data_IF_742647001157
#
_entry.id   IF_742647001157
#
_cell.length_a   1.000
_cell.length_b   1.000
_cell.length_c   1.000
_cell.angle_alpha   90.00
_cell.angle_beta   90.00
_cell.angle_gamma   90.00
#
_symmetry.space_group_name_H-M   'P 1'
#
loop_
_entity.id
_entity.type
_entity.pdbx_description
1 polymer ?
#
# COMPACT_ATOMS: atom_id res chain seq x y z
N UNK A 1 -11.12 -2.93 13.31
CA UNK A 1 -10.14 -3.49 12.71
C UNK A 1 -9.17 -2.06 12.87
N UNK A 2 -7.56 -2.16 13.16
CA UNK A 2 -6.70 -1.36 12.80
C UNK A 2 -6.28 -1.70 11.27
N UNK A 3 -6.00 -0.28 11.01
CA UNK A 3 -5.07 -0.51 9.55
C UNK A 3 -3.42 -1.03 9.67
N UNK A 4 -2.70 -1.55 8.57
CA UNK A 4 -1.28 -1.75 8.55
C UNK A 4 -0.70 -1.06 8.57
N UNK A 5 0.68 -2.01 9.27
CA UNK A 5 1.80 -1.33 10.19
C UNK A 5 2.89 -1.47 9.46
N UNK A 6 3.84 -0.56 9.56
CA UNK A 6 5.40 -0.27 9.13
C UNK A 6 6.43 -0.14 10.08
N UNK A 7 7.24 -0.74 10.19
CA UNK A 7 8.36 -0.34 10.73
C UNK A 7 8.82 0.78 10.61
N UNK A 8 9.28 1.65 11.88
CA UNK A 8 10.11 2.94 11.23
C UNK A 8 11.51 2.98 11.84
N UNK A 9 12.33 2.99 11.50
CA UNK A 9 13.85 3.42 11.71
C UNK A 9 13.95 4.62 11.73
N UNK A 10 14.63 5.16 12.69
CA UNK A 10 15.49 6.76 13.02
C UNK A 10 16.47 6.47 13.23
N UNK A 11 17.54 6.99 12.81
CA UNK A 11 19.02 7.20 12.75
C UNK A 11 19.62 8.31 13.29
N UNK A 12 20.15 8.48 14.38
CA UNK A 12 20.86 9.63 14.62
C UNK A 12 22.63 9.72 14.22
N UNK A 13 23.47 10.50 13.97
CA UNK A 13 24.89 10.66 13.75
C UNK A 13 25.66 10.14 14.74
N UNK A 14 25.52 10.04 15.93
CA UNK A 14 26.07 9.64 17.30
C UNK A 14 24.54 9.31 18.44
N UNK A 15 25.23 8.87 19.23
CA UNK A 15 24.52 8.29 20.64
C UNK A 15 23.70 9.96 21.31
N UNK A 16 22.15 9.60 21.10
CA UNK A 16 21.34 10.46 21.96
C UNK A 16 20.64 9.65 23.02
N UNK A 17 20.42 10.67 23.88
CA UNK A 17 19.54 10.54 25.29
C UNK A 17 18.36 11.30 25.61
N UNK A 18 17.07 11.06 26.40
CA UNK A 18 16.39 11.84 26.22
C UNK A 18 15.16 11.65 25.31
N UNK A 19 15.62 11.21 24.03
CA UNK A 19 14.52 10.64 23.00
C UNK A 19 13.33 9.76 23.69
N UNK A 20 12.21 10.10 22.98
CA UNK A 20 11.36 9.31 23.50
C UNK A 20 10.31 9.12 22.16
N UNK A 21 9.18 8.47 22.90
CA UNK A 21 8.19 8.69 21.47
C UNK A 21 7.33 9.16 21.39
N UNK A 22 7.34 10.41 22.86
CA UNK A 22 6.38 11.92 23.13
C UNK A 22 6.87 12.81 21.97
N UNK A 23 8.87 12.39 21.49
CA UNK A 23 9.23 13.29 20.88
C UNK A 23 8.56 13.26 18.91
N UNK A 24 8.04 12.15 19.05
CA UNK A 24 7.32 12.13 17.82
C UNK A 24 5.82 12.92 17.42
N UNK A 25 5.09 13.73 15.99
CA UNK A 25 4.26 13.75 15.81
C UNK A 25 4.16 12.72 14.74
N UNK A 26 3.00 12.06 14.30
CA UNK A 26 2.95 11.19 13.24
C UNK A 26 1.10 10.83 13.12
N UNK A 27 0.60 11.76 12.53
CA UNK A 27 -1.21 12.07 12.02
C UNK A 27 -1.17 10.70 11.89
N UNK A 28 -2.64 10.25 11.93
CA UNK A 28 -3.72 9.61 10.53
C UNK A 28 -3.19 7.92 11.81
N UNK A 29 -2.20 7.61 12.72
CA UNK A 29 -1.67 6.41 13.09
C UNK A 29 -1.34 6.58 14.63
N UNK A 30 -0.78 5.46 15.15
CA UNK A 30 -0.20 5.40 16.54
C UNK A 30 1.41 4.64 16.35
N UNK A 31 1.53 4.71 17.33
CA UNK A 31 3.18 4.29 17.51
C UNK A 31 3.37 3.67 18.80
N UNK A 32 4.35 2.50 18.68
CA UNK A 32 4.39 1.38 19.84
C UNK A 32 5.56 2.17 20.54
N UNK A 33 5.79 1.17 21.51
CA UNK A 33 7.17 1.87 22.04
C UNK A 33 8.11 1.70 21.35
N UNK A 34 9.41 2.00 21.40
CA UNK A 34 10.43 2.21 20.63
C UNK A 34 11.28 0.68 21.03
N UNK A 35 12.11 0.35 20.33
CA UNK A 35 13.03 -0.96 20.47
C UNK A 35 14.22 0.01 20.05
N UNK A 36 15.33 -0.26 20.25
CA UNK A 36 17.03 0.31 20.58
C UNK A 36 17.33 1.43 20.78
N UNK A 37 18.32 1.19 21.04
CA UNK A 37 18.61 3.04 22.11
C UNK A 37 20.07 3.54 21.62
N UNK A 38 20.33 4.48 21.85
CA UNK A 38 21.93 5.17 21.59
C UNK A 38 21.68 6.19 19.95
N UNK A 39 22.28 5.31 19.32
CA UNK A 39 22.05 6.05 17.77
C UNK A 39 20.83 5.84 16.60
N UNK A 40 19.97 4.28 17.13
CA UNK A 40 19.13 3.80 16.54
C UNK A 40 17.95 3.21 17.34
N UNK A 41 16.75 3.97 16.78
CA UNK A 41 15.51 3.71 17.01
C UNK A 41 14.65 3.04 16.07
N UNK A 42 13.90 2.02 16.17
CA UNK A 42 12.98 1.77 15.48
C UNK A 42 11.28 1.60 16.56
N UNK A 43 10.35 2.02 15.63
CA UNK A 43 8.71 2.38 16.09
C UNK A 43 8.04 1.61 14.76
N UNK A 44 6.59 0.67 16.02
CA UNK A 44 5.99 0.53 14.39
C UNK A 44 4.56 1.34 14.68
N UNK A 45 4.52 2.25 13.42
CA UNK A 45 3.63 2.98 13.08
C UNK A 45 2.40 2.27 12.50
N UNK A 46 1.19 2.38 13.02
CA UNK A 46 0.22 1.48 12.37
C UNK A 46 -0.93 2.55 11.78
N UNK A 47 -1.39 2.37 10.60
CA UNK A 47 -2.04 3.41 10.16
C UNK A 47 -3.61 3.49 10.86
N UNK A 48 -4.24 4.41 10.82
CA UNK A 48 -5.58 4.58 11.24
C UNK A 48 -6.22 3.75 10.17
N UNK A 49 -7.64 2.77 10.39
CA UNK A 49 -8.22 2.17 9.16
C UNK A 49 -8.75 3.18 8.96
N UNK A 50 -9.43 2.82 7.76
CA UNK A 50 -10.86 3.40 6.66
C UNK A 50 -10.14 5.19 6.59
N UNK A 51 -9.24 5.44 6.76
CA UNK A 51 -7.99 6.86 6.08
C UNK A 51 -7.80 6.51 4.80
N UNK A 52 -7.85 8.03 4.43
CA UNK A 52 -7.46 8.26 2.79
C UNK A 52 -6.80 9.77 3.25
N UNK A 53 -5.32 10.06 3.25
CA UNK A 53 -4.65 11.23 3.12
C UNK A 53 -2.91 10.96 2.71
N UNK A 54 -3.40 11.95 1.55
CA UNK A 54 -2.57 11.90 0.70
C UNK A 54 -0.73 12.08 1.18
N UNK A 55 -1.10 13.70 1.94
CA UNK A 55 -0.57 14.18 2.89
C UNK A 55 -0.23 14.21 4.07
N UNK A 56 0.79 13.16 4.63
CA UNK A 56 1.13 13.21 6.16
C UNK A 56 2.80 13.43 6.60
N UNK A 57 3.05 14.12 7.26
CA UNK A 57 4.33 14.16 8.17
C UNK A 57 4.82 13.99 9.07
N UNK A 58 5.74 12.74 9.03
CA UNK A 58 6.21 11.96 10.75
C UNK A 58 7.74 12.99 10.76
N UNK A 59 6.97 13.32 12.11
CA UNK A 59 7.96 14.94 12.58
C UNK A 59 8.67 14.27 13.78
N UNK A 60 9.87 14.81 14.34
CA UNK A 60 10.99 14.41 14.95
C UNK A 60 10.96 15.46 15.89
N UNK A 61 10.70 15.52 16.71
CA UNK A 61 11.43 17.17 17.69
C UNK A 61 12.62 17.03 18.17
N UNK A 62 12.79 18.22 18.83
CA UNK A 62 14.59 18.65 19.23
C UNK A 62 14.69 18.10 20.98
N UNK A 63 13.88 17.43 21.58
CA UNK A 63 13.96 17.41 23.07
C UNK A 63 14.93 16.02 23.38
N UNK A 64 15.92 15.69 22.79
CA UNK A 64 17.04 14.97 23.20
C UNK A 64 18.39 15.57 23.10
N UNK A 65 18.98 14.83 23.60
CA UNK A 65 20.82 16.00 24.00
C UNK A 65 21.98 14.87 23.42
N UNK A 66 22.63 15.08 22.74
CA UNK A 66 23.96 14.44 22.56
C UNK A 66 24.92 14.36 24.27
N UNK A 67 26.05 13.27 24.14
CA UNK A 67 26.64 13.54 25.13
C UNK A 67 27.61 14.45 25.79
N UNK A 68 27.63 15.32 24.65
CA UNK A 68 28.44 17.09 24.73
C UNK A 68 27.14 17.83 25.44
N UNK A 69 26.28 17.61 25.40
CA UNK A 69 24.88 18.22 25.84
C UNK A 69 24.14 19.24 24.80
N UNK A 70 24.64 19.41 23.25
CA UNK A 70 23.83 19.71 22.60
C UNK A 70 22.78 19.44 22.28
N UNK A 71 21.51 20.53 22.31
CA UNK A 71 20.33 20.10 21.89
C UNK A 71 20.06 19.32 20.49
N UNK A 72 19.23 18.47 20.20
CA UNK A 72 18.39 17.46 19.10
C UNK A 72 18.25 18.72 17.82
N UNK A 73 18.36 18.37 16.66
CA UNK A 73 17.69 18.95 15.33
C UNK A 73 16.00 18.19 15.34
N UNK A 74 15.43 18.91 14.78
CA UNK A 74 14.08 18.37 14.34
C UNK A 74 14.50 18.28 12.92
N UNK A 75 13.62 16.78 12.26
CA UNK A 75 14.09 16.03 11.68
C UNK A 75 12.35 15.76 11.05
N UNK A 76 12.23 15.51 9.77
CA UNK A 76 10.91 15.04 9.24
C UNK A 76 10.96 14.21 7.84
N UNK A 77 9.80 13.57 7.50
CA UNK A 77 9.51 12.76 5.73
C UNK A 77 7.96 12.62 5.90
N UNK A 78 7.82 13.12 4.56
CA UNK A 78 6.34 12.74 4.41
C UNK A 78 5.78 11.35 4.17
N UNK A 79 4.64 10.61 4.30
CA UNK A 79 3.80 9.88 3.59
C UNK A 79 2.47 10.10 3.83
N UNK A 80 1.88 8.87 2.52
CA UNK A 80 0.35 9.26 2.42
C UNK A 80 0.07 7.72 3.25
N UNK A 81 -1.55 7.39 3.60
CA UNK A 81 -1.92 6.69 4.23
C UNK A 81 -3.49 6.34 2.72
N UNK A 82 -3.65 5.10 2.41
CA UNK A 82 -4.68 5.14 2.24
C UNK A 82 -5.08 3.04 2.64
N UNK A 83 -6.00 3.06 3.58
CA UNK A 83 -6.64 2.53 3.95
C UNK A 83 -7.99 1.74 3.51
N UNK A 84 -8.49 2.91 3.06
CA UNK A 84 -10.06 3.04 2.85
C UNK A 84 -10.25 1.45 1.56
N UNK A 85 -11.46 0.87 1.43
CA UNK A 85 -11.24 0.09 0.65
C UNK A 85 -12.06 0.57 -0.54
N UNK A 86 -12.03 0.13 -1.84
CA UNK A 86 -12.97 0.36 -2.84
C UNK A 86 -14.24 0.28 -2.51
N UNK A 87 -15.18 0.70 -2.90
CA UNK A 87 -16.78 0.73 -2.38
C UNK A 87 -17.68 1.04 -3.90
N UNK A 88 -18.44 -0.03 -4.54
CA UNK A 88 -19.26 -0.05 -6.06
C UNK A 88 -19.82 1.61 -5.92
N UNK A 89 -19.53 2.41 -6.40
CA UNK A 89 -19.63 3.67 -6.93
C UNK A 89 -21.40 3.57 -7.58
N UNK A 90 -21.66 2.81 -8.84
CA UNK A 90 -22.80 2.57 -9.55
C UNK A 90 -22.58 1.53 -10.21
N UNK A 91 -23.76 1.39 -10.61
CA UNK A 91 -24.12 0.12 -11.47
C UNK A 91 -25.13 0.58 -12.45
N UNK A 92 -24.85 0.09 -13.58
CA UNK A 92 -25.75 1.27 -14.79
C UNK A 92 -26.12 -0.17 -15.66
N UNK A 93 -27.57 -0.15 -16.02
CA UNK A 93 -27.38 -1.08 -17.04
C UNK A 93 -27.67 -0.19 -18.85
N UNK A 94 -26.93 -0.21 -19.60
CA UNK A 94 -27.74 0.02 -21.32
C UNK A 94 -29.14 0.04 -21.36
N UNK A 95 -29.98 -0.99 -20.80
CA UNK A 95 -31.34 -1.16 -21.14
C UNK A 95 -31.59 -1.85 -19.94
N UNK A 96 -32.85 -1.25 -19.35
CA UNK A 96 -33.76 -1.92 -18.33
C UNK A 96 -34.37 -2.54 -18.19
N UNK A 97 -34.77 -2.89 -19.73
CA UNK A 97 -36.23 -3.95 -19.94
C UNK A 97 -35.31 -4.64 -21.07
N UNK A 98 -35.12 -5.74 -20.22
CA UNK A 98 -35.21 -7.13 -21.64
C UNK A 98 -36.06 -7.98 -22.30
N UNK A 99 -35.87 -8.53 -23.22
CA UNK A 99 -37.37 -8.86 -24.23
C UNK A 99 -36.19 -9.77 -24.78
N UNK A 100 -37.19 -11.06 -25.68
CA UNK A 100 -37.06 -12.17 -25.93
C UNK A 100 -36.01 -11.38 -27.76
N UNK A 101 -36.44 -10.28 -27.95
CA UNK A 101 -35.89 -9.71 -29.40
C UNK A 101 -34.57 -8.94 -28.63
N UNK A 102 -34.48 -8.85 -27.35
CA UNK A 102 -33.05 -8.06 -26.86
C UNK A 102 -33.17 -8.56 -25.92
N UNK A 103 -32.17 -9.56 -25.59
CA UNK A 103 -31.72 -10.70 -24.62
C UNK A 103 -30.75 -10.52 -23.86
N UNK A 104 -29.93 -9.23 -24.09
CA UNK A 104 -28.72 -8.90 -23.86
C UNK A 104 -28.13 -7.63 -23.12
N UNK A 105 -28.08 -6.68 -22.21
CA UNK A 105 -27.91 -5.31 -21.64
C UNK A 105 -26.70 -5.26 -21.03
N UNK A 106 -25.43 -4.09 -21.84
CA UNK A 106 -24.35 -3.91 -21.13
C UNK A 106 -24.44 -3.64 -19.49
N UNK A 107 -23.85 -4.25 -18.60
CA UNK A 107 -23.61 -3.56 -17.31
C UNK A 107 -22.77 -2.87 -17.07
N UNK A 108 -22.60 -1.89 -16.89
CA UNK A 108 -21.37 -1.17 -16.63
C UNK A 108 -21.51 -0.84 -14.89
N UNK A 109 -20.43 -1.11 -13.97
CA UNK A 109 -19.93 -1.23 -12.52
C UNK A 109 -18.69 -0.14 -12.40
N UNK A 110 -18.94 0.69 -11.30
CA UNK A 110 -18.17 1.96 -11.29
C UNK A 110 -17.51 1.78 -9.58
N UNK A 111 -16.33 1.86 -9.70
CA UNK A 111 -15.77 1.67 -8.24
C UNK A 111 -15.69 3.28 -7.25
N UNK A 112 -15.57 3.36 -6.60
CA UNK A 112 -15.05 4.43 -6.11
C UNK A 112 -13.69 5.02 -5.83
N UNK A 113 -12.93 3.88 -6.00
CA UNK A 113 -11.37 4.44 -5.91
C UNK A 113 -10.91 3.09 -7.23
N UNK A 114 -10.08 4.03 -8.01
CA UNK A 114 -9.34 2.94 -8.95
C UNK A 114 -8.47 1.83 -8.82
N UNK A 115 -8.77 0.19 -8.78
CA UNK A 115 -8.02 -0.49 -8.43
C UNK A 115 -6.69 -0.08 -9.04
N UNK A 116 -5.37 0.60 -8.39
CA UNK A 116 -4.52 0.16 -8.87
C UNK A 116 -3.53 -0.62 -8.93
N UNK A 117 -3.88 -1.97 -9.29
CA UNK A 117 -3.27 -3.69 -9.03
C UNK A 117 -3.42 -4.06 -10.32
N UNK A 118 -4.28 -3.09 -11.53
CA UNK A 118 -4.21 -3.31 -12.92
C UNK A 118 -3.09 -2.93 -14.29
N UNK A 119 -1.96 -1.69 -13.49
CA UNK A 119 -1.55 -1.07 -14.14
C UNK A 119 -0.06 -2.19 -14.24
N UNK A 120 0.05 -3.17 -14.01
CA UNK A 120 1.53 -3.53 -14.14
C UNK A 120 1.78 -4.70 -15.67
N UNK A 121 0.28 -4.82 -16.64
CA UNK A 121 0.75 -4.87 -17.82
C UNK A 121 0.45 -4.68 -18.89
N UNK A 122 1.03 -3.77 -19.48
CA UNK A 122 1.96 -4.16 -21.13
C UNK A 122 2.79 -2.62 -21.05
N UNK A 123 3.92 -2.85 -21.61
CA UNK A 123 4.66 -2.11 -21.87
C UNK A 123 4.94 -2.43 -23.67
N UNK A 124 4.99 -1.35 -24.17
CA UNK A 124 5.84 -1.18 -24.96
C UNK A 124 5.20 0.01 -25.85
N UNK A 125 6.37 1.38 -24.95
CA UNK A 125 6.88 2.02 -25.53
C UNK A 125 7.44 3.48 -24.48
N UNK A 126 8.35 3.54 -24.19
CA UNK A 126 9.99 3.94 -23.55
C UNK A 126 9.52 5.48 -23.26
N UNK A 127 9.55 5.44 -21.95
CA UNK A 127 10.13 6.44 -20.68
C UNK A 127 9.02 6.57 -19.66
N UNK A 128 9.39 6.23 -18.78
CA UNK A 128 9.25 6.52 -16.99
C UNK A 128 9.35 5.04 -16.52
N UNK A 129 10.80 5.16 -16.19
CA UNK A 129 11.05 3.92 -15.14
C UNK A 129 11.16 4.85 -13.63
N UNK A 130 9.69 4.34 -12.86
CA UNK A 130 10.32 4.27 -11.21
C UNK A 130 8.55 4.59 -10.66
N UNK A 131 8.12 3.35 -10.34
CA UNK A 131 7.43 3.39 -9.29
C UNK A 131 6.34 1.98 -9.25
N UNK A 132 7.65 1.04 -9.26
CA UNK A 132 6.93 -0.58 -8.96
C UNK A 132 7.72 -1.06 -8.17
N UNK A 133 7.65 -1.50 -6.91
CA UNK A 133 7.77 -2.15 -6.30
C UNK A 133 8.23 -1.93 -4.45
N UNK A 134 6.91 -2.75 -4.15
CA UNK A 134 6.40 -3.41 -2.90
C UNK A 134 4.87 -3.59 -2.81
N UNK A 135 4.91 -4.93 -1.81
CA UNK A 135 3.90 -5.73 -1.59
C UNK A 135 3.74 -7.24 -2.44
N UNK A 136 4.26 -8.03 -2.63
CA UNK A 136 4.45 -9.36 -2.43
C UNK A 136 4.49 -10.26 -1.36
N UNK A 137 3.15 -10.31 -1.16
CA UNK A 137 3.50 -11.99 0.15
C UNK A 137 2.39 -12.24 0.85
N UNK A 138 0.50 -11.84 0.29
CA UNK A 138 -0.09 -12.11 1.12
C UNK A 138 -1.34 -12.40 -0.02
N UNK A 139 -1.80 -13.19 -0.08
CA UNK A 139 -3.31 -13.68 -1.30
C UNK A 139 -2.83 -14.69 -2.37
N UNK A 140 -1.97 -15.56 -2.14
CA UNK A 140 -2.65 -16.88 -2.99
C UNK A 140 -2.76 -18.02 -1.77
N UNK A 141 -4.09 -18.29 -1.24
CA UNK A 141 -4.75 -19.38 -1.08
C UNK A 141 -6.02 -18.74 -1.06
N UNK A 142 -7.13 -18.99 -1.59
CA UNK A 142 -8.93 -19.38 -1.35
C UNK A 142 -9.19 -17.86 -3.00
N UNK A 143 -9.89 -18.58 -3.60
CA UNK A 143 -10.96 -19.01 -4.24
C UNK A 143 -11.06 -19.99 -5.34
N UNK A 144 -11.23 -20.87 -5.49
CA UNK A 144 -11.63 -21.70 -6.39
C UNK A 144 -13.11 -21.85 -6.80
N UNK A 145 -14.13 -21.13 -7.64
CA UNK A 145 -15.31 -21.16 -8.01
C UNK A 145 -15.24 -20.79 -9.55
N UNK A 146 -15.05 -21.60 -10.67
CA UNK A 146 -15.64 -22.40 -11.12
C UNK A 146 -17.17 -22.15 -11.75
N UNK A 147 -16.88 -21.45 -12.87
CA UNK A 147 -18.01 -21.28 -13.97
C UNK A 147 -17.41 -20.93 -15.33
N UNK A 148 -17.27 -21.33 -16.36
CA UNK A 148 -17.22 -22.67 -16.98
C UNK A 148 -17.55 -22.46 -18.24
N UNK A 149 -17.18 -21.89 -19.49
CA UNK A 149 -17.60 -21.90 -20.81
C UNK A 149 -16.16 -21.16 -21.38
N UNK A 150 -15.10 -22.35 -22.23
CA UNK A 150 -14.19 -22.24 -22.94
C UNK A 150 -14.65 -23.01 -24.48
N UNK A 151 -14.82 -22.25 -24.99
CA UNK A 151 -14.49 -22.81 -26.52
C UNK A 151 -13.16 -23.21 -26.84
N UNK A 152 -13.41 -24.43 -27.75
CA UNK A 152 -12.02 -25.47 -28.00
C UNK A 152 -11.17 -24.35 -29.06
N UNK A 153 -9.98 -24.49 -28.66
CA UNK A 153 -8.94 -23.86 -30.18
C UNK A 153 -7.80 -24.59 -29.32
N UNK A 154 -7.19 -26.22 -29.74
CA UNK A 154 -6.53 -26.66 -29.75
C UNK A 154 -4.87 -25.59 -30.13
N UNK A 155 -3.48 -25.75 -28.96
CA UNK A 155 -2.43 -25.27 -30.04
C UNK A 155 -1.37 -25.66 -28.90
N UNK A 156 -1.11 -27.25 -28.76
CA UNK A 156 0.44 -27.59 -28.45
C UNK A 156 1.67 -26.97 -27.58
N UNK A 157 1.70 -27.60 -26.49
CA UNK A 157 2.67 -27.33 -25.39
C UNK A 157 4.20 -27.98 -26.48
N UNK A 158 5.45 -27.01 -26.71
CA UNK A 158 6.85 -28.01 -26.42
C UNK A 158 7.29 -27.80 -25.21
N UNK A 159 7.40 -28.79 -24.57
CA UNK A 159 8.72 -29.43 -23.85
C UNK A 159 9.70 -29.15 -24.18
N UNK A 160 10.43 -28.47 -22.95
CA UNK A 160 12.17 -28.65 -22.58
C UNK A 160 12.63 -27.04 -22.18
N UNK A 161 12.93 -27.05 -20.65
CA UNK A 161 14.25 -27.01 -19.82
C UNK A 161 15.21 -27.41 -20.66
N UNK A 162 16.04 -26.28 -20.87
CA UNK A 162 17.46 -26.19 -20.09
C UNK A 162 18.28 -24.81 -19.39
N UNK A 163 18.64 -25.05 -18.58
CA UNK A 163 19.24 -23.91 -17.52
C UNK A 163 20.73 -24.22 -18.59
N UNK A 164 21.57 -22.91 -18.64
CA UNK A 164 22.94 -22.66 -18.32
C UNK A 164 23.20 -21.13 -18.62
#
# INVERSE_FOLDING_TARGET
VAGPSSLVTITFSEAVTGFTVGDISAPNGALSTFDGTGTTYTVTFTATAATEAASNSFQVGSGYVDAAGNSGSVGSTAYSIDTKAPSVASIVFADNSLTVGEPSSLVTITFSEADYRLHCRRHFRSQWRAQCFRWHRYYLHRHLYRHGQYRSGQQQLPSRLRLR
#
